data_IF_439101850838
#
_entry.id   IF_439101850838
#
_cell.length_a   1.000
_cell.length_b   1.000
_cell.length_c   1.000
_cell.angle_alpha   90.00
_cell.angle_beta   90.00
_cell.angle_gamma   90.00
#
_symmetry.space_group_name_H-M   'P 1'
#
loop_
_entity.id
_entity.type
_entity.pdbx_description
1 polymer ?
#
# COMPACT_ATOMS: atom_id res chain seq x y z
N UNK A 1 -3.39 31.94 -12.15
CA UNK A 1 -2.86 30.95 -12.67
C UNK A 1 -4.17 30.17 -12.75
N UNK A 2 -4.06 29.51 -14.29
CA UNK A 2 -5.21 28.59 -14.63
C UNK A 2 -5.43 27.28 -14.16
N UNK A 3 -5.83 27.04 -13.02
CA UNK A 3 -6.01 25.61 -12.30
C UNK A 3 -6.72 24.84 -13.47
N UNK A 4 -5.86 23.96 -13.98
CA UNK A 4 -5.84 22.90 -14.89
C UNK A 4 -6.41 21.44 -14.48
N UNK A 5 -7.33 20.86 -14.44
CA UNK A 5 -7.04 19.45 -14.25
C UNK A 5 -7.44 18.36 -15.22
N UNK A 6 -7.25 17.37 -15.09
CA UNK A 6 -7.72 15.80 -15.78
C UNK A 6 -8.22 15.19 -14.65
N UNK A 7 -9.81 14.80 -14.85
CA UNK A 7 -10.51 14.20 -13.89
C UNK A 7 -10.64 12.71 -15.08
N UNK A 8 -9.93 12.12 -14.37
CA UNK A 8 -10.29 10.12 -14.14
C UNK A 8 -11.06 9.71 -13.54
N UNK A 9 -12.10 9.08 -14.28
CA UNK A 9 -13.31 8.57 -13.11
C UNK A 9 -12.96 7.15 -13.84
N UNK A 10 -13.40 6.09 -12.73
CA UNK A 10 -12.55 4.72 -12.83
C UNK A 10 -14.04 3.75 -12.51
N UNK A 11 -14.54 2.46 -12.93
CA UNK A 11 -15.81 1.84 -12.59
C UNK A 11 -15.62 0.93 -13.12
N UNK A 12 -15.90 -0.39 -12.31
CA UNK A 12 -16.16 -2.02 -12.91
C UNK A 12 -17.44 -1.51 -13.56
N UNK A 13 -17.37 -2.96 -14.31
CA UNK A 13 -18.44 -3.07 -15.51
C UNK A 13 -19.44 -3.73 -14.21
N UNK A 14 -20.44 -2.79 -13.65
CA UNK A 14 -21.56 -3.02 -12.89
C UNK A 14 -22.78 -4.43 -13.23
N UNK A 15 -22.94 -4.10 -14.90
CA UNK A 15 -24.08 -4.80 -15.12
C UNK A 15 -23.46 -6.14 -16.29
N UNK A 16 -21.88 -6.40 -15.86
CA UNK A 16 -21.38 -7.44 -16.44
C UNK A 16 -21.79 -9.12 -15.84
N UNK A 17 -22.17 -9.57 -16.64
CA UNK A 17 -22.78 -11.30 -16.17
C UNK A 17 -21.98 -11.26 -14.97
N UNK A 18 -20.64 -11.06 -14.85
CA UNK A 18 -19.65 -11.77 -13.54
C UNK A 18 -20.75 -10.72 -12.32
N UNK A 19 -21.09 -9.57 -12.01
CA UNK A 19 -21.57 -8.84 -11.45
C UNK A 19 -22.80 -9.29 -10.83
N UNK A 20 -23.89 -10.19 -11.89
CA UNK A 20 -25.04 -10.85 -11.63
C UNK A 20 -25.10 -11.80 -10.65
N UNK A 21 -24.08 -12.69 -10.66
CA UNK A 21 -23.50 -14.08 -10.26
C UNK A 21 -22.51 -13.66 -8.66
N UNK A 22 -22.49 -12.22 -8.42
CA UNK A 22 -21.23 -12.12 -7.43
C UNK A 22 -22.50 -11.90 -5.62
N UNK A 23 -22.21 -12.42 -4.67
CA UNK A 23 -22.75 -12.23 -3.46
C UNK A 23 -22.76 -10.72 -3.18
N UNK A 24 -23.30 -10.33 -2.37
CA UNK A 24 -23.15 -8.97 -1.76
C UNK A 24 -22.12 -8.90 -0.75
N UNK A 25 -21.56 -9.49 -0.21
CA UNK A 25 -20.31 -9.53 0.62
C UNK A 25 -19.11 -9.45 -0.28
N UNK A 26 -18.93 -10.33 -1.32
CA UNK A 26 -17.85 -10.21 -2.18
C UNK A 26 -17.78 -8.83 -2.92
N UNK A 27 -19.53 -8.96 -3.14
CA UNK A 27 -19.20 -7.33 -4.11
C UNK A 27 -18.64 -5.89 -3.25
N UNK A 28 -19.13 -5.97 -1.63
CA UNK A 28 -18.26 -5.10 -1.01
C UNK A 28 -16.57 -5.36 -1.07
N UNK A 29 -16.40 -6.46 -1.00
CA UNK A 29 -14.70 -6.64 -1.00
C UNK A 29 -14.22 -6.40 -2.11
N UNK A 30 -14.83 -6.62 -2.96
CA UNK A 30 -13.78 -6.38 -4.60
C UNK A 30 -13.86 -4.24 -4.38
N UNK A 31 -15.22 -3.87 -4.39
CA UNK A 31 -15.42 -2.49 -4.18
C UNK A 31 -14.13 -2.12 -3.40
N UNK A 32 -14.22 -2.39 -2.11
CA UNK A 32 -13.10 -1.90 -1.56
C UNK A 32 -11.79 -2.60 -1.54
N UNK A 33 -11.36 -3.22 -1.90
CA UNK A 33 -9.86 -3.80 -2.92
C UNK A 33 -9.74 -2.74 -3.76
N UNK A 34 -10.63 -2.71 -4.63
CA UNK A 34 -10.29 -1.69 -5.85
C UNK A 34 -10.16 -0.38 -5.42
N UNK A 35 -10.76 -0.03 -4.69
CA UNK A 35 -10.58 1.31 -3.71
C UNK A 35 -9.21 1.82 -2.87
N UNK A 36 -9.06 0.56 -2.01
CA UNK A 36 -7.96 0.41 -2.01
C UNK A 36 -6.69 0.75 -2.56
N UNK A 37 -6.74 -0.03 -3.57
CA UNK A 37 -5.98 0.21 -4.57
C UNK A 37 -5.79 1.33 -5.88
N UNK A 38 -7.21 1.54 -6.09
CA UNK A 38 -7.01 3.41 -6.89
C UNK A 38 -6.14 4.33 -6.24
N UNK A 39 -6.61 4.39 -4.88
CA UNK A 39 -6.14 5.21 -3.63
C UNK A 39 -4.84 5.35 -3.58
N UNK A 40 -4.22 3.62 -3.40
CA UNK A 40 -2.84 3.82 -3.04
C UNK A 40 -2.17 4.15 -4.02
N UNK A 41 -2.30 3.77 -5.37
CA UNK A 41 -1.70 3.99 -6.43
C UNK A 41 -1.70 5.73 -6.97
N UNK A 42 -2.92 6.33 -6.76
CA UNK A 42 -3.13 7.78 -6.62
C UNK A 42 -2.43 8.67 -5.81
N UNK A 43 -1.68 8.13 -4.41
CA UNK A 43 -0.96 8.55 -4.09
C UNK A 43 0.40 8.53 -4.03
N UNK A 44 0.60 8.04 -5.23
CA UNK A 44 2.24 7.97 -5.56
C UNK A 44 2.35 9.26 -6.87
N UNK A 45 0.91 9.49 -7.72
CA UNK A 45 1.17 10.13 -8.80
C UNK A 45 0.39 11.70 -7.67
N UNK A 46 0.37 11.77 -6.24
CA UNK A 46 -0.05 12.81 -5.97
C UNK A 46 -1.18 13.64 -6.67
N UNK A 47 -2.42 12.80 -6.30
CA UNK A 47 -3.81 13.07 -6.68
C UNK A 47 -4.47 14.64 -6.29
N UNK A 48 -4.87 16.12 -6.19
CA UNK A 48 -5.59 16.41 -5.50
C UNK A 48 -7.20 16.47 -4.72
N UNK A 49 -7.49 16.01 -5.18
CA UNK A 49 -8.98 15.51 -4.74
C UNK A 49 -9.12 14.58 -5.13
N UNK A 50 -10.14 13.54 -4.11
CA UNK A 50 -10.99 12.81 -4.44
C UNK A 50 -12.60 12.34 -3.97
N UNK A 51 -13.34 12.13 -4.76
CA UNK A 51 -14.65 12.58 -4.49
C UNK A 51 -15.78 11.03 -4.96
N UNK A 52 -16.24 10.87 -3.27
CA UNK A 52 -16.62 9.60 -4.23
C UNK A 52 -18.27 9.36 -4.75
N UNK A 53 -18.64 9.67 -5.63
CA UNK A 53 -19.87 9.53 -6.49
C UNK A 53 -20.54 8.05 -6.93
N UNK A 54 -21.03 7.22 -5.58
CA UNK A 54 -22.32 6.24 -5.87
C UNK A 54 -20.76 5.18 -6.72
N UNK A 55 -20.87 5.21 -7.91
CA UNK A 55 -20.43 4.05 -8.57
C UNK A 55 -18.89 4.15 -8.99
N UNK A 56 -18.34 4.94 -9.59
CA UNK A 56 -16.91 5.43 -10.27
C UNK A 56 -16.37 6.13 -8.70
N UNK A 57 -14.71 6.03 -8.98
CA UNK A 57 -14.19 7.07 -7.91
C UNK A 57 -13.21 8.47 -9.15
N UNK A 58 -13.45 9.19 -8.38
CA UNK A 58 -12.84 10.52 -9.49
C UNK A 58 -11.39 10.71 -8.76
N UNK A 59 -10.56 10.80 -9.52
CA UNK A 59 -9.65 11.60 -9.37
C UNK A 59 -8.84 12.66 -10.10
N UNK A 60 -8.39 13.75 -9.41
CA UNK A 60 -8.04 15.19 -9.89
C UNK A 60 -6.67 15.35 -10.19
N UNK A 61 -6.12 15.18 -11.11
CA UNK A 61 -4.67 16.05 -11.57
C UNK A 61 -4.15 17.38 -11.63
N UNK A 62 -3.49 17.43 -11.85
CA UNK A 62 -3.09 18.84 -12.38
C UNK A 62 -2.13 18.86 -13.87
N UNK A 63 -1.93 17.33 -14.04
CA UNK A 63 -1.07 17.10 -15.63
C UNK A 63 -2.12 15.90 -16.34
N UNK A 64 -1.95 16.40 -17.66
CA UNK A 64 -3.03 15.35 -18.20
C UNK A 64 -2.22 13.71 -18.71
N UNK A 65 -0.87 14.04 -18.65
CA UNK A 65 0.31 12.85 -18.85
C UNK A 65 0.02 12.23 -17.87
N UNK A 66 0.16 12.22 -16.50
CA UNK A 66 -0.03 11.84 -14.72
C UNK A 66 -0.96 11.37 -14.67
N UNK A 67 -2.37 12.14 -15.40
CA UNK A 67 -3.98 11.74 -15.45
C UNK A 67 -3.83 9.80 -16.12
N UNK A 68 -3.22 10.27 -17.40
CA UNK A 68 -3.34 9.31 -18.31
C UNK A 68 -2.07 7.82 -18.01
N UNK A 69 -0.70 8.18 -17.57
CA UNK A 69 0.07 7.43 -16.75
C UNK A 69 -0.99 6.42 -15.55
N UNK A 70 -0.84 7.29 -14.37
CA UNK A 70 -2.12 6.38 -13.39
C UNK A 70 -3.26 6.25 -14.08
N UNK A 71 -4.37 6.17 -14.95
CA UNK A 71 -5.42 5.37 -15.78
C UNK A 71 -4.47 3.91 -16.25
N UNK A 72 -3.90 4.09 -16.69
CA UNK A 72 -3.19 2.98 -17.48
C UNK A 72 -2.77 1.65 -16.23
N UNK A 73 -1.94 2.35 -15.15
CA UNK A 73 -1.15 2.15 -14.07
C UNK A 73 -2.22 1.35 -13.27
N UNK A 74 -3.43 1.77 -13.25
CA UNK A 74 -4.68 1.17 -12.58
C UNK A 74 -5.17 0.38 -13.17
N UNK A 75 -5.04 0.18 -14.52
CA UNK A 75 -5.85 -1.08 -15.05
C UNK A 75 -4.70 -2.07 -15.16
N UNK A 76 -3.96 -1.74 -15.24
CA UNK A 76 -2.82 -3.29 -15.35
C UNK A 76 -2.52 -3.75 -13.84
N UNK A 77 -2.83 -2.24 -12.98
CA UNK A 77 -2.43 -3.44 -11.37
C UNK A 77 -4.11 -3.74 -10.97
N UNK A 78 -4.98 -3.39 -11.61
CA UNK A 78 -6.87 -4.14 -11.51
C UNK A 78 -6.69 -5.31 -11.76
N UNK A 79 -5.81 -5.60 -12.96
CA UNK A 79 -6.23 -7.08 -13.46
C UNK A 79 -5.07 -7.83 -12.77
N UNK A 80 -3.99 -7.74 -12.19
CA UNK A 80 -3.32 -8.32 -11.58
C UNK A 80 -3.87 -8.84 -9.85
N UNK A 81 -4.28 -7.55 -9.41
CA UNK A 81 -5.06 -7.35 -8.17
C UNK A 81 -6.06 -8.55 -8.17
N UNK A 82 -7.40 -8.26 -8.73
CA UNK A 82 -8.48 -8.81 -8.98
C UNK A 82 -8.70 -10.84 -9.32
N UNK A 83 -7.32 -11.21 -9.95
CA UNK A 83 -6.80 -12.04 -10.09
C UNK A 83 -6.88 -12.80 -8.33
N UNK A 84 -5.65 -12.51 -7.92
CA UNK A 84 -5.62 -12.61 -6.95
C UNK A 84 -6.71 -12.95 -5.51
N UNK A 85 -7.98 -12.05 -6.09
CA UNK A 85 -8.89 -12.25 -4.79
C UNK A 85 -9.79 -13.44 -4.43
N UNK A 86 -8.95 -14.25 -3.92
CA UNK A 86 -9.30 -15.67 -3.67
C UNK A 86 -11.05 -15.65 -2.52
N UNK A 87 -10.80 -14.46 -2.14
CA UNK A 87 -12.14 -14.60 -0.84
C UNK A 87 -13.82 -14.63 -1.69
N UNK A 88 -13.32 -13.68 -3.18
CA UNK A 88 -14.73 -13.23 -3.85
C UNK A 88 -14.38 -14.17 -5.42
N UNK A 89 -15.36 -15.72 -5.22
CA UNK A 89 -15.48 -16.23 -6.84
C UNK A 89 -15.93 -15.20 -8.11
N UNK A 90 -15.28 -15.22 -9.19
CA UNK A 90 -15.58 -14.28 -10.28
C UNK A 90 -14.74 -13.11 -10.43
N UNK A 91 -14.26 -12.55 -9.46
CA UNK A 91 -13.80 -11.43 -8.89
C UNK A 91 -12.71 -11.02 -10.23
N UNK A 92 -11.98 -12.14 -10.80
CA UNK A 92 -10.93 -12.36 -11.87
C UNK A 92 -11.71 -11.37 -13.52
N UNK A 93 -13.05 -11.57 -13.42
CA UNK A 93 -14.10 -11.65 -15.02
C UNK A 93 -14.45 -9.89 -14.13
N UNK A 94 -14.00 -9.35 -13.64
CA UNK A 94 -14.46 -8.36 -13.08
C UNK A 94 -13.60 -6.77 -14.04
N UNK A 95 -14.05 -6.73 -15.25
CA UNK A 95 -13.31 -5.93 -16.13
C UNK A 95 -13.40 -4.12 -15.37
N UNK A 96 -12.87 -3.43 -15.75
CA UNK A 96 -12.82 -1.75 -15.05
C UNK A 96 -12.69 -1.21 -16.38
N UNK A 97 -13.20 0.07 -16.48
CA UNK A 97 -13.87 1.15 -17.75
C UNK A 97 -12.93 2.36 -17.03
N UNK A 98 -12.04 2.96 -17.37
CA UNK A 98 -11.80 4.36 -17.08
C UNK A 98 -11.63 5.14 -18.30
N UNK A 99 -12.11 6.57 -17.76
CA UNK A 99 -12.82 7.32 -18.51
C UNK A 99 -11.96 8.32 -17.68
N UNK A 100 -10.79 9.50 -18.74
CA UNK A 100 -10.28 10.50 -18.52
C UNK A 100 -10.49 11.70 -19.57
N UNK A 101 -11.11 13.05 -18.71
CA UNK A 101 -11.48 14.26 -19.58
C UNK A 101 -10.77 15.43 -19.00
N UNK A 102 -10.80 16.38 -19.60
CA UNK A 102 -9.79 17.40 -19.35
C UNK A 102 -11.25 18.59 -19.08
N UNK A 103 -11.25 19.20 -18.20
CA UNK A 103 -12.14 20.35 -18.21
C UNK A 103 -11.76 21.95 -19.21
N UNK A 104 -12.43 21.78 -19.60
CA UNK A 104 -12.30 23.04 -20.90
C UNK A 104 -13.43 24.11 -20.10
N UNK A 105 -12.44 25.29 -19.26
CA UNK A 105 -13.34 26.22 -19.22
C UNK A 105 -13.26 27.79 -19.75
N UNK A 106 -13.61 28.43 -20.84
CA UNK A 106 -13.23 30.04 -20.89
C UNK A 106 -14.09 30.66 -19.05
N UNK A 107 -12.90 30.87 -18.53
CA UNK A 107 -12.99 31.85 -17.51
C UNK A 107 -14.31 31.73 -16.73
N UNK A 108 -14.77 30.46 -15.83
CA UNK A 108 -16.14 30.74 -14.64
C UNK A 108 -15.18 30.82 -13.35
N UNK A 109 -16.07 31.66 -12.75
CA UNK A 109 -15.81 32.52 -11.81
C UNK A 109 -16.23 31.85 -10.38
N UNK A 110 -16.11 30.22 -10.67
CA UNK A 110 -16.64 29.80 -9.50
C UNK A 110 -16.47 28.37 -9.35
N UNK A 111 -15.25 27.91 -9.00
CA UNK A 111 -14.46 26.47 -8.62
C UNK A 111 -15.02 25.19 -8.97
N UNK A 112 -16.58 25.40 -7.91
CA UNK A 112 -17.14 24.57 -8.23
C UNK A 112 -17.90 23.71 -9.45
N UNK A 113 -18.31 24.93 -10.53
CA UNK A 113 -18.90 24.69 -11.72
C UNK A 113 -17.93 23.84 -12.53
N UNK A 114 -17.13 24.09 -12.92
CA UNK A 114 -15.64 23.26 -14.08
C UNK A 114 -15.72 22.05 -13.40
N UNK A 115 -15.30 21.97 -12.19
CA UNK A 115 -14.68 20.70 -11.81
C UNK A 115 -16.20 19.79 -12.06
N UNK A 116 -17.52 19.96 -11.22
CA UNK A 116 -18.51 19.04 -11.43
C UNK A 116 -18.39 18.74 -13.47
N UNK A 117 -18.02 19.57 -14.27
CA UNK A 117 -18.24 19.63 -15.85
C UNK A 117 -17.36 18.77 -16.11
N UNK A 118 -16.05 18.89 -15.75
CA UNK A 118 -14.86 17.42 -15.83
C UNK A 118 -15.71 16.15 -15.63
N UNK A 119 -15.91 16.35 -14.51
CA UNK A 119 -16.55 14.77 -13.80
C UNK A 119 -17.58 14.33 -14.75
N UNK A 120 -18.32 15.16 -15.09
CA UNK A 120 -19.73 14.82 -15.91
C UNK A 120 -19.44 14.10 -16.78
N UNK A 121 -18.33 15.15 -17.93
CA UNK A 121 -17.77 14.11 -19.20
C UNK A 121 -16.77 13.00 -18.93
N UNK A 122 -15.96 12.86 -17.84
CA UNK A 122 -15.18 12.07 -17.65
C UNK A 122 -15.85 10.70 -17.50
N UNK A 123 -16.77 11.03 -16.73
CA UNK A 123 -17.82 9.50 -16.62
C UNK A 123 -18.38 9.05 -17.33
N UNK A 124 -18.99 10.06 -18.75
CA UNK A 124 -19.56 9.91 -20.16
C UNK A 124 -18.36 8.88 -20.97
N UNK A 125 -17.28 9.35 -20.76
CA UNK A 125 -16.47 8.61 -21.31
C UNK A 125 -16.07 7.57 -20.79
N UNK A 126 -15.94 7.18 -19.85
CA UNK A 126 -15.76 5.80 -19.10
C UNK A 126 -17.03 4.85 -19.27
N UNK A 127 -18.15 5.55 -19.49
CA UNK A 127 -19.03 4.97 -19.88
C UNK A 127 -18.77 4.38 -21.39
N UNK A 128 -18.46 4.43 -22.28
CA UNK A 128 -18.27 4.30 -23.82
C UNK A 128 -16.58 3.22 -23.82
N UNK A 129 -16.26 3.26 -22.79
CA UNK A 129 -14.60 2.75 -22.56
C UNK A 129 -15.40 1.23 -22.82
N UNK A 130 -14.37 0.37 -23.68
CA UNK A 130 -14.46 -0.95 -23.62
C UNK A 130 -13.89 -1.30 -22.52
N UNK A 131 -14.44 -2.57 -21.70
CA UNK A 131 -13.48 -3.49 -20.73
C UNK A 131 -11.73 -3.61 -20.93
N UNK A 132 -11.70 -3.31 -19.43
CA UNK A 132 -10.06 -2.96 -19.44
C UNK A 132 -9.55 -2.03 -20.06
N UNK A 133 -9.70 -0.84 -20.59
CA UNK A 133 -9.52 -0.09 -21.54
C UNK A 133 -9.75 1.40 -20.75
N UNK A 134 -8.33 2.42 -21.25
CA UNK A 134 -8.65 4.25 -20.82
C UNK A 134 -9.03 4.55 -22.29
N UNK A 135 -10.45 5.58 -22.26
CA UNK A 135 -10.43 6.44 -23.43
C UNK A 135 -10.33 7.97 -22.40
N UNK A 136 -10.26 8.23 -23.40
CA UNK A 136 -9.90 9.81 -23.83
C UNK A 136 -10.43 10.71 -24.46
N UNK A 137 -10.89 11.66 -24.13
CA UNK A 137 -11.30 12.79 -24.97
C UNK A 137 -10.41 13.30 -26.37
N UNK A 138 -10.60 14.06 -27.16
CA UNK A 138 -9.54 14.71 -27.94
C UNK A 138 -8.80 15.68 -27.38
N UNK A 139 -9.50 16.27 -26.49
CA UNK A 139 -8.73 17.43 -25.90
C UNK A 139 -7.78 16.84 -24.67
N UNK A 140 -7.94 15.63 -24.39
CA UNK A 140 -6.90 15.28 -23.58
C UNK A 140 -5.75 14.48 -24.49
N UNK A 141 -6.03 13.91 -25.32
CA UNK A 141 -5.22 13.71 -26.59
C UNK A 141 -3.94 14.40 -26.93
N UNK A 142 -4.78 15.81 -26.93
CA UNK A 142 -3.73 16.76 -27.71
C UNK A 142 -3.33 17.50 -26.32
N UNK A 143 -3.33 17.55 -25.07
CA UNK A 143 -2.41 17.91 -23.88
C UNK A 143 -1.31 16.69 -23.54
N UNK A 144 -1.12 15.66 -23.92
CA UNK A 144 -0.38 14.41 -23.69
C UNK A 144 0.60 14.53 -24.46
N UNK A 145 1.55 14.45 -24.23
CA UNK A 145 2.79 13.74 -25.28
C UNK A 145 2.77 12.77 -25.97
N UNK A 146 1.91 12.88 -27.53
CA UNK A 146 1.58 11.85 -28.06
C UNK A 146 3.23 10.85 -28.41
N UNK A 147 4.18 11.10 -28.65
CA UNK A 147 5.48 10.23 -28.94
C UNK A 147 5.03 9.49 -28.16
N UNK A 148 4.97 9.43 -27.05
CA UNK A 148 4.97 8.63 -25.35
C UNK A 148 3.85 7.83 -25.57
N UNK A 149 2.67 7.80 -26.24
CA UNK A 149 1.55 6.91 -25.86
C UNK A 149 1.12 6.23 -27.56
N UNK A 150 0.40 5.40 -27.02
CA UNK A 150 0.12 4.13 -28.12
C UNK A 150 -1.42 4.46 -27.78
N UNK A 151 -1.90 5.10 -29.29
CA UNK A 151 -3.74 5.38 -28.95
C UNK A 151 -4.00 5.11 -30.15
N UNK A 152 -5.61 4.95 -30.73
CA UNK A 152 -6.49 4.45 -31.65
C UNK A 152 -7.82 4.97 -31.69
N UNK A 153 -8.00 5.60 -32.63
CA UNK A 153 -9.25 6.39 -32.84
C UNK A 153 -10.34 5.42 -32.42
N UNK A 154 -11.73 5.73 -31.79
CA UNK A 154 -12.37 4.77 -31.29
C UNK A 154 -13.79 5.10 -32.12
N UNK A 155 -13.93 6.45 -32.26
CA UNK A 155 -14.95 6.91 -32.80
C UNK A 155 -16.12 8.03 -32.11
N UNK A 156 -17.18 8.66 -33.19
CA UNK A 156 -17.69 9.64 -32.52
C UNK A 156 -18.64 8.99 -31.48
N UNK A 157 -18.69 9.73 -30.09
CA UNK A 157 -19.65 9.30 -29.10
C UNK A 157 -21.06 10.65 -29.11
N UNK A 158 -22.02 10.26 -28.19
CA UNK A 158 -22.47 11.30 -28.08
C UNK A 158 -22.83 11.43 -26.45
N UNK A 159 -22.05 12.28 -26.36
CA UNK A 159 -21.51 12.21 -24.72
C UNK A 159 -23.11 13.59 -24.81
N UNK A 160 -24.30 12.92 -23.83
CA UNK A 160 -25.42 13.60 -23.59
C UNK A 160 -25.12 15.06 -22.64
N UNK A 161 -25.54 15.91 -22.46
CA UNK A 161 -25.64 17.01 -21.85
C UNK A 161 -24.11 17.77 -21.76
N UNK A 162 -23.27 17.38 -22.36
CA UNK A 162 -21.99 18.01 -23.57
C UNK A 162 -22.34 19.01 -24.20
N UNK A 163 -21.55 20.18 -23.79
CA UNK A 163 -21.62 21.40 -25.07
C UNK A 163 -20.97 20.82 -26.40
N UNK A 164 -20.37 20.24 -26.84
CA UNK A 164 -20.40 19.35 -28.07
C UNK A 164 -21.24 17.79 -27.79
N UNK A 165 -21.91 17.94 -29.13
CA UNK A 165 -23.02 17.22 -29.15
C UNK A 165 -22.67 15.65 -29.55
N UNK A 166 -21.25 15.50 -30.17
CA UNK A 166 -20.28 14.36 -30.30
C UNK A 166 -19.21 14.73 -30.57
N UNK A 167 -18.40 14.26 -29.55
CA UNK A 167 -16.80 13.74 -29.89
C UNK A 167 -16.28 12.78 -30.31
N UNK A 168 -15.29 12.99 -30.65
CA UNK A 168 -14.22 12.23 -30.83
C UNK A 168 -13.42 11.69 -29.86
N UNK A 169 -13.15 10.18 -29.32
CA UNK A 169 -13.10 9.30 -28.30
C UNK A 169 -11.67 8.41 -29.12
N UNK A 170 -10.77 8.41 -28.08
CA UNK A 170 -9.56 7.69 -28.32
C UNK A 170 -9.49 7.05 -27.65
N UNK A 171 -8.69 5.23 -27.58
CA UNK A 171 -8.10 4.76 -26.87
C UNK A 171 -6.95 4.48 -26.52
N UNK A 172 -6.13 4.82 -25.36
CA UNK A 172 -5.10 4.78 -25.22
C UNK A 172 -4.59 3.76 -24.22
N UNK A 173 -3.78 2.88 -25.02
CA UNK A 173 -3.56 1.65 -24.92
C UNK A 173 -2.18 1.38 -23.69
N UNK A 174 -1.20 1.82 -24.24
CA UNK A 174 0.31 1.77 -23.18
C UNK A 174 1.05 3.20 -23.74
N UNK A 175 2.52 3.04 -22.63
CA UNK A 175 3.24 3.86 -22.90
C UNK A 175 4.38 3.21 -23.35
N UNK A 176 4.73 3.98 -24.44
CA UNK A 176 5.77 3.76 -24.95
C UNK A 176 7.59 4.50 -24.12
N UNK A 177 8.02 3.43 -23.27
CA UNK A 177 8.84 3.56 -22.39
C UNK A 177 10.39 4.15 -22.84
N UNK A 178 10.43 3.69 -24.15
CA UNK A 178 11.56 4.31 -25.03
C UNK A 178 11.45 5.48 -25.47
N UNK A 179 10.21 5.99 -25.96
CA UNK A 179 10.08 7.14 -26.46
C UNK A 179 10.65 8.29 -25.61
N UNK A 180 9.43 7.88 -24.23
CA UNK A 180 10.17 9.02 -22.99
C UNK A 180 11.31 8.65 -22.15
N UNK A 181 12.16 7.76 -22.13
CA UNK A 181 13.16 7.68 -21.61
C UNK A 181 14.84 8.29 -23.23
N UNK A 182 13.85 8.37 -24.25
CA UNK A 182 14.90 8.98 -25.36
C UNK A 182 14.71 10.63 -25.58
N UNK A 183 13.74 10.67 -24.53
CA UNK A 183 14.26 12.67 -24.73
C UNK A 183 15.42 13.06 -23.69
N UNK A 184 15.68 14.19 -24.84
CA UNK A 184 17.17 14.89 -23.73
C UNK A 184 16.60 15.13 -22.56
N UNK A 185 17.90 15.25 -21.82
CA UNK A 185 17.36 15.80 -20.10
C UNK A 185 17.16 17.23 -20.12
N UNK A 186 17.23 18.11 -21.26
CA UNK A 186 17.09 19.63 -21.03
C UNK A 186 15.80 20.10 -21.95
N UNK A 187 14.99 18.90 -22.51
CA UNK A 187 13.82 19.28 -23.02
C UNK A 187 12.40 18.25 -22.20
N UNK A 188 13.09 17.81 -21.28
CA UNK A 188 11.84 17.19 -19.76
C UNK A 188 11.58 18.13 -18.88
N UNK A 189 10.40 18.34 -18.79
CA UNK A 189 9.28 18.89 -17.83
C UNK A 189 9.53 18.56 -16.44
N UNK A 190 9.41 19.01 -15.53
CA UNK A 190 9.14 18.35 -13.90
C UNK A 190 8.22 17.34 -13.96
N UNK A 191 6.96 17.40 -14.52
CA UNK A 191 6.05 16.22 -14.76
C UNK A 191 7.06 15.44 -15.59
N UNK A 192 7.55 15.50 -16.34
CA UNK A 192 8.45 14.00 -17.16
C UNK A 192 9.25 13.79 -16.36
N UNK A 193 10.23 14.49 -15.50
CA UNK A 193 10.97 14.08 -14.71
C UNK A 193 10.67 13.29 -13.16
N UNK A 194 9.29 14.03 -12.87
CA UNK A 194 8.44 12.97 -11.89
C UNK A 194 8.10 11.96 -12.51
N UNK A 195 7.63 11.39 -13.98
CA UNK A 195 7.11 10.26 -14.33
C UNK A 195 7.94 9.31 -14.29
N UNK A 196 9.00 9.86 -14.88
CA UNK A 196 10.08 9.05 -14.83
C UNK A 196 10.58 8.38 -13.23
N UNK A 197 10.84 9.10 -12.32
CA UNK A 197 11.05 8.97 -11.04
C UNK A 197 9.94 7.91 -10.38
N UNK A 198 8.54 8.19 -10.76
CA UNK A 198 7.55 7.06 -10.52
C UNK A 198 8.07 5.53 -11.42
N UNK A 199 8.30 5.93 -12.55
CA UNK A 199 8.37 4.55 -13.21
C UNK A 199 10.02 3.95 -13.03
N UNK A 200 11.00 4.06 -12.00
CA UNK A 200 11.68 3.90 -11.73
C UNK A 200 12.05 3.63 -10.36
N UNK A 201 10.73 4.06 -9.72
CA UNK A 201 10.19 3.57 -8.45
C UNK A 201 10.63 2.20 -7.76
N UNK A 202 11.06 1.49 -6.67
CA UNK A 202 11.21 0.22 -6.30
C UNK A 202 11.84 -0.77 -7.52
N UNK A 203 13.27 -0.20 -8.08
CA UNK A 203 14.33 -0.83 -8.73
C UNK A 203 15.08 -1.01 -8.15
N UNK A 204 16.09 -1.73 -8.31
CA UNK A 204 17.62 -2.57 -7.44
C UNK A 204 18.19 -1.12 -6.55
N UNK A 205 18.82 -1.50 -6.02
CA UNK A 205 19.94 0.15 -5.64
C UNK A 205 20.20 0.92 -6.50
N UNK A 206 20.93 0.68 -7.74
CA UNK A 206 20.78 1.61 -8.69
C UNK A 206 19.77 2.41 -9.38
N UNK A 207 18.93 1.64 -8.91
CA UNK A 207 17.52 2.73 -8.96
C UNK A 207 16.86 3.61 -8.21
N UNK A 208 17.52 3.82 -7.07
CA UNK A 208 17.46 4.70 -5.88
C UNK A 208 18.32 5.64 -5.93
N UNK A 209 19.01 5.83 -6.58
CA UNK A 209 19.95 7.11 -7.33
C UNK A 209 19.53 7.82 -8.26
N UNK A 210 18.93 7.12 -9.07
CA UNK A 210 18.40 7.69 -10.51
C UNK A 210 16.85 8.07 -10.00
N UNK A 211 16.00 7.58 -8.93
CA UNK A 211 14.52 8.15 -8.64
C UNK A 211 14.99 9.37 -7.93
N UNK A 212 16.56 9.38 -7.03
CA UNK A 212 16.58 11.05 -6.64
C UNK A 212 16.38 11.82 -7.28
N UNK A 213 17.86 11.91 -8.50
CA UNK A 213 17.61 12.10 -9.28
C UNK A 213 16.52 12.97 -10.53
N UNK A 214 15.49 12.29 -10.15
CA UNK A 214 14.27 12.32 -10.75
C UNK A 214 13.73 13.38 -10.47
N UNK A 215 13.21 12.87 -9.30
CA UNK A 215 12.45 13.91 -8.11
C UNK A 215 13.57 15.04 -7.87
N UNK A 216 14.54 14.97 -7.81
CA UNK A 216 15.71 16.33 -7.46
C UNK A 216 14.97 17.48 -9.07
N UNK A 217 15.41 16.84 -10.15
CA UNK A 217 15.09 17.88 -11.27
C UNK A 217 13.51 18.13 -11.18
N UNK A 218 12.81 17.43 -10.65
CA UNK A 218 11.41 17.89 -10.60
C UNK A 218 11.23 19.39 -9.79
N UNK A 219 11.89 18.94 -9.33
CA UNK A 219 11.30 20.15 -7.83
C UNK A 219 12.91 21.32 -8.06
N UNK A 220 13.68 21.27 -9.19
CA UNK A 220 14.40 22.21 -9.17
C UNK A 220 13.91 22.99 -10.69
N UNK A 221 12.86 21.94 -11.67
CA UNK A 221 12.41 22.66 -12.21
C UNK A 221 10.76 23.58 -11.57
N UNK A 222 10.64 22.90 -11.02
CA UNK A 222 9.44 23.50 -10.44
C UNK A 222 9.29 23.21 -8.94
N UNK A 223 9.86 24.06 -7.80
CA UNK A 223 9.69 24.51 -6.82
C UNK A 223 8.37 23.88 -5.96
N UNK A 224 7.20 24.74 -6.55
CA UNK A 224 6.35 24.32 -5.87
C UNK A 224 5.19 22.72 -6.44
N UNK A 225 5.89 22.11 -6.19
CA UNK A 225 5.99 20.71 -6.49
C UNK A 225 5.67 19.72 -5.12
N UNK A 226 4.69 19.75 -4.83
CA UNK A 226 4.43 18.65 -3.26
C UNK A 226 4.87 17.45 -3.23
N UNK A 227 4.21 16.52 -4.59
CA UNK A 227 4.05 15.54 -4.76
C UNK A 227 5.91 14.64 -4.63
N UNK A 228 6.37 15.72 -5.90
CA UNK A 228 7.89 15.45 -5.86
C UNK A 228 8.18 15.91 -4.48
N UNK A 229 8.24 16.26 -3.83
CA UNK A 229 9.17 16.80 -2.58
C UNK A 229 8.44 15.65 -1.67
N UNK A 230 7.08 15.48 -1.42
CA UNK A 230 6.36 14.19 -0.72
C UNK A 230 7.70 12.85 -1.00
N UNK A 231 7.74 12.75 -2.02
CA UNK A 231 8.43 11.69 -2.46
C UNK A 231 10.06 11.43 -2.56
N UNK A 232 10.58 12.70 -2.50
CA UNK A 232 11.80 13.01 -1.76
C UNK A 232 11.81 12.49 -0.62
N UNK A 233 10.94 13.25 0.34
CA UNK A 233 10.63 12.95 1.70
C UNK A 233 11.00 11.22 2.02
N UNK A 234 10.38 10.49 1.17
CA UNK A 234 10.46 8.74 1.21
C UNK A 234 11.33 8.10 0.86
N UNK A 235 12.12 8.49 0.18
CA UNK A 235 13.62 7.84 -0.20
C UNK A 235 14.69 8.91 0.43
N UNK A 236 14.32 9.99 0.87
CA UNK A 236 15.82 10.66 1.56
C UNK A 236 15.93 9.70 3.33
N UNK A 237 14.34 9.21 4.06
CA UNK A 237 14.37 8.57 4.88
C UNK A 237 14.83 7.09 5.04
N UNK A 238 14.83 6.42 3.75
CA UNK A 238 14.68 4.93 3.18
C UNK A 238 16.41 5.11 2.78
N UNK A 239 16.84 5.82 2.91
CA UNK A 239 18.52 6.05 2.86
C UNK A 239 19.31 6.46 3.85
N UNK A 240 18.41 6.57 4.75
CA UNK A 240 18.97 7.03 6.46
C UNK A 240 20.20 8.55 6.43
N UNK A 241 19.10 9.52 5.93
CA UNK A 241 18.74 10.67 5.90
C UNK A 241 17.92 11.31 6.48
N UNK A 242 17.48 11.42 7.35
CA UNK A 242 16.05 11.88 8.00
C UNK A 242 15.87 13.27 8.18
N UNK A 243 17.28 14.05 8.21
CA UNK A 243 17.16 15.66 8.14
C UNK A 243 16.69 16.24 6.68
N UNK A 244 17.29 16.02 5.88
CA UNK A 244 16.50 16.22 4.27
C UNK A 244 14.70 15.64 4.01
N UNK A 245 14.69 14.07 4.82
CA UNK A 245 13.40 13.98 4.59
C UNK A 245 12.62 15.10 5.31
N UNK A 246 12.61 15.16 6.45
CA UNK A 246 12.01 16.79 7.24
C UNK A 246 11.90 17.28 6.66
N UNK A 247 13.04 18.18 5.91
CA UNK A 247 12.50 19.22 4.76
C UNK A 247 12.00 19.30 4.08
N UNK A 248 11.91 18.33 3.30
CA UNK A 248 10.97 18.11 1.99
C UNK A 248 10.12 17.61 2.59
N UNK A 249 9.55 16.89 3.62
CA UNK A 249 7.70 16.95 4.01
C UNK A 249 7.22 18.02 4.40
N UNK A 250 8.36 18.88 4.79
CA UNK A 250 8.19 20.58 5.43
C UNK A 250 7.73 21.26 3.78
N UNK A 251 8.30 20.99 3.09
CA UNK A 251 7.59 21.87 1.80
C UNK A 251 6.96 21.84 0.70
N UNK A 252 6.65 20.13 1.17
CA UNK A 252 5.50 19.34 0.63
C UNK A 252 4.29 19.94 1.23
N UNK A 253 4.15 20.28 2.30
CA UNK A 253 3.49 20.60 3.19
C UNK A 253 2.81 22.19 3.48
N UNK A 254 3.96 22.99 2.91
CA UNK A 254 4.08 24.16 2.72
C UNK A 254 3.45 24.77 1.71
N UNK A 255 3.30 23.76 0.39
CA UNK A 255 2.98 23.78 -0.66
C UNK A 255 1.56 23.45 -1.05
N UNK A 256 0.80 22.58 -0.26
CA UNK A 256 -0.40 22.01 0.26
C UNK A 256 -0.24 21.43 1.68
N UNK A 257 -1.29 22.34 2.31
CA UNK A 257 -1.09 21.85 3.79
C UNK A 257 -1.78 21.28 4.27
N UNK A 258 -2.71 20.18 3.30
CA UNK A 258 -4.09 18.89 3.97
C UNK A 258 -3.40 18.10 2.95
N UNK A 259 -2.29 17.70 2.15
CA UNK A 259 -1.46 16.58 1.86
C UNK A 259 -1.77 15.90 2.24
N UNK A 260 -2.28 14.26 2.28
CA UNK A 260 -2.64 13.28 3.69
C UNK A 260 -1.40 12.23 3.52
N UNK A 261 -0.31 12.06 2.38
CA UNK A 261 0.56 11.79 2.02
C UNK A 261 1.85 12.25 3.12
N UNK A 262 1.71 13.18 2.67
CA UNK A 262 2.74 14.20 3.24
C UNK A 262 2.96 14.03 4.68
N UNK A 263 1.71 14.12 5.13
CA UNK A 263 1.09 13.87 6.69
C UNK A 263 1.27 12.44 7.50
N UNK A 264 1.00 11.57 6.54
CA UNK A 264 1.09 10.38 7.24
C UNK A 264 2.27 9.53 7.25
N UNK A 265 3.64 10.33 6.07
CA UNK A 265 4.58 9.82 5.97
C UNK A 265 5.40 10.80 6.77
N UNK A 266 5.29 11.81 6.82
CA UNK A 266 5.85 12.67 7.95
C UNK A 266 5.69 12.29 9.66
N UNK A 267 4.52 12.15 9.86
CA UNK A 267 4.19 11.27 11.04
C UNK A 267 5.43 10.09 11.39
N UNK A 268 5.64 9.11 9.93
CA UNK A 268 6.81 7.77 10.44
C UNK A 268 7.83 8.99 10.81
N UNK A 269 8.47 9.32 10.22
CA UNK A 269 9.30 10.28 10.33
C UNK A 269 9.81 10.86 11.28
N UNK A 270 8.61 11.06 12.16
CA UNK A 270 8.65 12.00 13.84
C UNK A 270 8.82 10.70 14.87
N UNK A 271 7.52 9.77 14.42
CA UNK A 271 7.77 8.40 15.13
C UNK A 271 9.09 7.71 15.76
N UNK A 272 9.95 7.54 14.53
CA UNK A 272 10.98 6.89 13.91
C UNK A 272 12.14 7.88 15.10
N UNK A 273 11.83 9.11 15.15
CA UNK A 273 12.87 10.62 16.23
C UNK A 273 12.87 10.08 17.26
N UNK A 274 11.32 9.74 18.00
CA UNK A 274 10.47 9.90 19.37
C UNK A 274 9.37 10.88 19.55
N UNK A 275 9.29 11.85 18.47
CA UNK A 275 8.81 12.68 18.55
C UNK A 275 7.19 12.57 18.61
N UNK A 276 6.50 12.01 19.63
CA UNK A 276 5.33 11.05 19.52
C UNK A 276 4.05 12.34 19.52
N UNK A 277 4.28 13.67 19.89
CA UNK A 277 3.12 14.59 20.37
C UNK A 277 2.97 15.30 18.84
N UNK A 278 4.41 15.01 18.27
CA UNK A 278 4.00 16.16 16.39
C UNK A 278 3.51 15.13 15.66
N UNK A 279 4.31 13.70 15.84
CA UNK A 279 3.85 12.62 15.14
C UNK A 279 2.24 12.13 14.96
N UNK A 280 1.61 12.11 16.27
CA UNK A 280 0.39 12.05 16.46
C UNK A 280 -0.81 13.57 16.14
N UNK A 281 0.04 14.70 15.96
CA UNK A 281 -1.21 15.52 14.97
C UNK A 281 -0.65 15.50 13.54
N UNK A 282 0.47 14.82 13.14
CA UNK A 282 0.42 14.44 11.54
C UNK A 282 -0.54 13.36 11.21
N UNK A 283 -0.58 12.52 11.70
CA UNK A 283 -1.24 11.26 11.91
C UNK A 283 -3.02 11.66 11.69
N UNK A 284 -3.56 12.28 12.93
CA UNK A 284 -5.10 13.34 12.65
C UNK A 284 -5.15 13.43 11.15
N UNK A 285 -4.00 14.99 10.92
CA UNK A 285 -4.24 15.98 9.63
C UNK A 285 -4.38 14.84 8.26
N UNK A 286 -3.48 13.79 8.45
CA UNK A 286 -3.80 12.49 7.36
C UNK A 286 -5.12 11.75 7.29
N UNK A 287 -5.73 11.59 8.48
CA UNK A 287 -7.26 11.02 8.51
C UNK A 287 -8.35 11.93 8.49
N UNK A 288 -7.96 13.20 8.88
CA UNK A 288 -8.88 14.65 8.57
C UNK A 288 -9.11 14.87 7.32
N UNK A 289 -8.11 15.09 6.50
CA UNK A 289 -7.84 15.06 4.97
C UNK A 289 -8.25 14.09 4.36
N UNK A 290 -8.07 13.13 4.87
CA UNK A 290 -8.33 11.69 3.92
C UNK A 290 -9.08 10.52 4.81
N UNK A 291 -10.19 10.77 5.47
CA UNK A 291 -11.17 9.67 6.08
C UNK A 291 -10.84 8.41 6.22
N UNK A 292 -10.99 8.06 4.69
CA UNK A 292 -10.71 6.37 4.67
C UNK A 292 -9.01 6.29 4.48
N UNK A 293 -8.22 7.19 4.76
CA UNK A 293 -6.95 6.71 4.17
C UNK A 293 -6.52 5.46 4.83
N UNK A 294 -6.75 4.70 4.95
CA UNK A 294 -6.90 3.07 6.15
C UNK A 294 -5.31 3.02 6.20
N UNK A 295 -4.28 3.26 5.89
CA UNK A 295 -2.89 2.46 6.38
C UNK A 295 -2.66 3.44 7.52
N UNK A 296 -3.14 5.29 7.35
CA UNK A 296 -3.06 5.92 8.29
C UNK A 296 -3.79 5.66 9.31
N UNK A 297 -4.84 4.97 9.57
CA UNK A 297 -5.51 4.44 10.68
C UNK A 297 -4.95 3.41 11.18
N UNK A 298 -4.37 2.26 10.83
CA UNK A 298 -4.07 1.26 11.10
C UNK A 298 -2.56 1.46 11.80
N UNK A 299 -1.69 2.22 10.89
CA UNK A 299 -0.45 2.79 11.49
C UNK A 299 -0.43 3.81 12.87
N UNK A 300 -1.70 3.95 12.92
CA UNK A 300 -1.74 5.31 13.97
C UNK A 300 -2.08 4.59 14.97
N UNK A 301 -3.09 3.35 15.10
CA UNK A 301 -3.64 2.42 15.89
C UNK A 301 -2.32 1.55 16.24
N UNK A 302 -1.43 1.35 15.75
CA UNK A 302 -0.03 0.62 16.31
C UNK A 302 0.66 1.72 17.16
N UNK A 303 0.93 2.86 16.41
CA UNK A 303 1.47 3.73 17.49
C UNK A 303 0.92 4.60 18.38
N UNK A 304 -0.73 4.52 18.88
CA UNK A 304 -1.31 4.76 20.35
C UNK A 304 -1.28 3.61 21.29
N UNK A 305 -1.26 2.32 20.49
CA UNK A 305 -0.65 1.19 21.47
C UNK A 305 0.64 1.36 21.52
N UNK A 306 2.08 1.67 21.06
CA UNK A 306 2.93 1.61 21.60
C UNK A 306 3.80 2.97 22.64
N UNK A 307 2.24 3.91 22.34
CA UNK A 307 2.44 4.78 23.39
C UNK A 307 1.48 5.14 24.59
N UNK A 308 0.59 3.82 24.51
CA UNK A 308 0.06 3.34 25.71
C UNK A 308 -1.58 3.78 25.57
N UNK A 309 -1.75 4.47 24.87
CA UNK A 309 -3.18 5.36 24.51
C UNK A 309 -4.20 4.14 24.15
N UNK A 310 -4.59 2.99 24.80
CA UNK A 310 -4.77 1.71 24.23
C UNK A 310 -6.38 1.70 23.95
N UNK A 311 -6.75 2.68 24.35
CA UNK A 311 -8.49 2.92 24.16
C UNK A 311 -8.73 3.61 23.06
N UNK A 312 -7.74 4.43 22.42
CA UNK A 312 -8.10 5.03 21.00
C UNK A 312 -7.28 4.05 19.77
N UNK A 313 -6.60 3.26 20.20
CA UNK A 313 -5.44 2.40 19.80
C UNK A 313 -6.79 1.55 19.06
N UNK A 314 -8.02 0.89 20.03
CA UNK A 314 -8.67 -0.32 19.95
C UNK A 314 -9.47 0.43 19.02
N UNK A 315 -10.37 1.71 19.10
CA UNK A 315 -10.67 2.48 17.51
C UNK A 315 -10.41 2.27 16.84
N UNK A 316 -9.23 2.67 16.52
CA UNK A 316 -8.53 3.04 15.18
C UNK A 316 -8.37 1.75 14.90
N UNK A 317 -8.04 0.58 15.10
CA UNK A 317 -8.28 -0.65 15.11
C UNK A 317 -9.51 -1.09 13.94
N UNK A 318 -10.65 -0.75 15.06
CA UNK A 318 -12.13 -1.39 14.59
C UNK A 318 -12.20 -0.31 13.69
N UNK A 319 -12.24 0.97 13.47
CA UNK A 319 -12.43 1.73 11.86
C UNK A 319 -11.60 1.49 10.98
N UNK A 320 -10.25 0.77 11.20
CA UNK A 320 -9.52 0.11 9.76
C UNK A 320 -10.39 -0.62 9.62
N UNK A 321 -10.43 -2.10 10.08
CA UNK A 321 -11.54 -3.03 9.66
C UNK A 321 -13.03 -2.99 9.09
N UNK A 322 -13.56 -1.15 9.92
CA UNK A 322 -15.13 -1.08 9.12
C UNK A 322 -14.73 -0.65 7.92
N UNK A 323 -13.82 0.14 7.48
CA UNK A 323 -13.33 1.00 6.54
C UNK A 323 -12.61 -0.77 5.26
N UNK A 324 -11.77 -1.51 6.24
CA UNK A 324 -11.50 -2.68 5.08
C UNK A 324 -11.61 -4.15 5.76
N UNK A 325 -12.76 -4.50 5.78
CA UNK A 325 -13.20 -5.43 6.89
C UNK A 325 -11.96 -7.36 5.77
N UNK A 326 -11.53 -7.14 4.46
CA UNK A 326 -10.37 -7.87 3.87
C UNK A 326 -9.04 -7.80 4.10
N UNK A 327 -8.73 -6.69 5.39
CA UNK A 327 -7.62 -6.26 5.56
C UNK A 327 -6.85 -7.29 6.72
N UNK A 328 -6.13 -7.94 5.78
CA UNK A 328 -5.83 -9.29 6.42
C UNK A 328 -4.60 -9.19 7.40
N UNK A 329 -3.70 -7.72 7.29
CA UNK A 329 -2.47 -7.21 8.07
C UNK A 329 -3.31 -6.39 9.39
N UNK A 330 -4.05 -5.93 9.39
CA UNK A 330 -5.27 -4.88 10.15
C UNK A 330 -5.96 -6.38 11.12
N UNK A 331 -6.27 -7.13 11.07
CA UNK A 331 -6.79 -8.61 11.65
C UNK A 331 -5.83 -8.96 12.53
N UNK A 332 -4.29 -9.44 11.67
CA UNK A 332 -3.23 -9.76 13.30
C UNK A 332 -2.66 -8.91 13.53
N UNK A 333 -2.54 -7.72 13.50
CA UNK A 333 -2.12 -6.24 14.38
C UNK A 333 -3.24 -6.57 15.51
N UNK A 334 -4.39 -5.85 14.77
CA UNK A 334 -5.64 -5.89 15.90
C UNK A 334 -5.51 -7.34 17.25
N UNK A 335 -5.63 -8.10 16.12
CA UNK A 335 -5.41 -10.10 17.24
C UNK A 335 -4.04 -9.53 18.64
N UNK A 336 -2.88 -9.00 17.96
CA UNK A 336 -1.93 -8.76 18.70
C UNK A 336 -1.87 -7.80 20.18
N UNK A 337 -2.61 -6.77 19.31
CA UNK A 337 -3.44 -5.72 20.64
C UNK A 337 -4.57 -6.50 21.48
N UNK A 338 -5.62 -7.22 21.04
CA UNK A 338 -5.99 -7.56 21.91
C UNK A 338 -5.53 -9.14 22.81
N UNK A 339 -4.35 -9.86 22.54
CA UNK A 339 -3.65 -10.94 23.15
C UNK A 339 -2.87 -9.91 24.08
N UNK A 340 -2.51 -8.84 23.86
CA UNK A 340 -1.96 -7.84 24.64
C UNK A 340 -3.02 -7.20 26.07
N UNK A 341 -4.29 -7.38 25.99
CA UNK A 341 -5.10 -6.70 26.52
C UNK A 341 -5.41 -8.37 27.34
N UNK A 342 -5.16 -9.54 27.24
CA UNK A 342 -5.46 -10.60 27.57
C UNK A 342 -7.03 -10.90 27.08
N UNK A 343 -7.28 -10.74 26.36
CA UNK A 343 -8.27 -11.54 25.04
C UNK A 343 -8.15 -12.51 24.55
N UNK A 344 -7.36 -13.26 24.36
CA UNK A 344 -6.66 -14.65 23.41
C UNK A 344 -7.93 -14.85 22.68
N UNK A 345 -8.95 -15.58 23.29
CA UNK A 345 -9.88 -16.17 22.46
C UNK A 345 -10.63 -14.85 21.22
N UNK A 346 -10.27 -13.65 21.05
CA UNK A 346 -10.97 -12.61 20.19
C UNK A 346 -8.95 -12.51 19.24
N UNK A 347 -8.51 -12.50 19.74
CA UNK A 347 -7.29 -12.39 19.04
C UNK A 347 -6.91 -13.74 18.42
N UNK A 348 -7.09 -15.12 18.54
CA UNK A 348 -6.91 -15.85 17.90
C UNK A 348 -8.36 -15.94 16.30
N UNK A 349 -9.41 -15.66 16.95
CA UNK A 349 -10.52 -15.39 16.03
C UNK A 349 -9.99 -14.45 14.68
N UNK A 350 -9.06 -13.27 15.23
CA UNK A 350 -8.55 -12.08 14.16
C UNK A 350 -7.57 -13.17 13.36
N UNK A 351 -6.37 -13.57 14.26
CA UNK A 351 -5.71 -14.41 13.22
C UNK A 351 -6.23 -15.30 12.52
N UNK A 352 -6.88 -16.08 12.36
CA UNK A 352 -8.20 -16.98 11.64
C UNK A 352 -8.40 -16.25 10.44
N UNK A 353 -9.24 -15.37 10.66
CA UNK A 353 -9.47 -14.49 10.02
C UNK A 353 -7.97 -14.08 8.74
N UNK A 354 -7.32 -13.27 9.26
CA UNK A 354 -6.23 -12.86 8.82
C UNK A 354 -5.75 -14.00 7.77
N UNK A 355 -5.75 -14.98 8.56
CA UNK A 355 -5.09 -16.48 7.65
C UNK A 355 -6.06 -17.62 6.77
N UNK A 356 -7.46 -16.84 6.33
CA UNK A 356 -8.50 -17.00 5.60
C UNK A 356 -8.46 -15.65 4.45
N UNK A 357 -8.03 -14.79 4.67
CA UNK A 357 -7.76 -13.73 3.84
C UNK A 357 -6.58 -14.23 3.49
N UNK A 358 -5.29 -14.38 3.46
CA UNK A 358 -4.18 -14.30 3.37
C UNK A 358 -3.27 -15.94 3.60
N UNK A 359 -3.78 -16.96 3.19
CA UNK A 359 -3.07 -18.29 3.89
C UNK A 359 -2.04 -18.55 3.82
N UNK A 360 -0.89 -18.16 3.34
CA UNK A 360 0.27 -17.72 3.42
C UNK A 360 1.35 -16.54 3.94
N UNK A 361 0.03 -15.93 5.25
CA UNK A 361 1.00 -15.24 6.07
C UNK A 361 1.35 -15.53 7.49
N UNK A 362 2.80 -15.90 6.69
CA UNK A 362 3.53 -16.28 7.96
C UNK A 362 3.58 -15.77 9.81
N UNK A 363 3.36 -14.29 9.71
CA UNK A 363 3.47 -13.49 11.24
C UNK A 363 1.71 -14.05 11.50
N UNK A 364 0.83 -13.94 11.05
CA UNK A 364 -0.22 -14.59 11.33
C UNK A 364 -0.54 -16.01 11.60
N UNK A 365 0.13 -16.74 10.93
CA UNK A 365 0.19 -18.42 11.62
C UNK A 365 1.06 -18.16 12.89
N UNK A 366 2.67 -17.76 12.85
CA UNK A 366 2.78 -17.54 14.24
C UNK A 366 2.04 -17.30 15.26
N UNK A 367 1.92 -15.82 15.14
CA UNK A 367 0.85 -15.67 16.02
C UNK A 367 0.00 -16.46 16.69
N UNK A 368 -0.76 -17.04 15.62
CA UNK A 368 -1.80 -17.88 16.46
C UNK A 368 -1.26 -19.15 17.26
N UNK A 369 -0.04 -20.16 16.33
CA UNK A 369 0.87 -20.73 16.93
C UNK A 369 1.29 -20.50 18.56
N UNK A 370 1.28 -19.30 18.52
CA UNK A 370 2.14 -18.88 19.83
C UNK A 370 1.18 -18.75 21.07
N UNK A 371 -0.48 -18.15 20.49
CA UNK A 371 -1.20 -18.21 21.72
C UNK A 371 -2.32 -19.19 21.89
N UNK A 372 -1.69 -20.41 21.40
CA UNK A 372 -2.66 -21.87 21.33
C UNK A 372 -1.06 -22.98 21.67
N UNK A 373 0.46 -22.33 22.40
CA UNK A 373 0.71 -23.47 22.75
C UNK A 373 0.36 -24.04 23.59
N UNK A 374 -0.29 -23.63 24.64
CA UNK A 374 -0.82 -23.71 26.04
C UNK A 374 -2.06 -24.73 26.07
N UNK A 375 -2.69 -24.44 25.25
CA UNK A 375 -4.22 -24.93 25.07
C UNK A 375 -4.05 -26.03 24.03
N UNK A 376 -3.62 -26.08 23.05
CA UNK A 376 -3.77 -27.01 21.89
C UNK A 376 -2.05 -26.90 20.88
N UNK A 377 -1.00 -27.90 21.82
CA UNK A 377 0.67 -27.59 21.00
C UNK A 377 0.61 -28.32 20.31
N UNK A 378 -0.43 -29.09 19.29
CA UNK A 378 -0.49 -29.48 18.58
C UNK A 378 -0.83 -29.11 17.36
N UNK A 379 -2.13 -28.32 17.31
CA UNK A 379 -2.38 -27.00 16.08
C UNK A 379 -1.67 -26.18 16.38
N UNK A 380 -0.73 -25.42 17.75
CA UNK A 380 0.32 -24.77 17.89
C UNK A 380 1.62 -25.06 16.65
N UNK A 381 2.41 -26.05 16.58
CA UNK A 381 2.85 -27.17 16.16
C UNK A 381 2.41 -27.15 14.43
N UNK A 382 1.48 -27.54 14.15
CA UNK A 382 0.96 -27.32 12.50
C UNK A 382 1.04 -25.87 12.27
N UNK A 383 0.76 -24.70 12.79
CA UNK A 383 0.81 -23.45 12.39
C UNK A 383 2.38 -22.95 12.39
N UNK A 384 3.57 -23.01 13.26
CA UNK A 384 4.68 -22.80 13.62
C UNK A 384 5.53 -23.03 12.05
N UNK A 385 4.69 -24.46 11.70
CA UNK A 385 5.47 -25.11 10.35
C UNK A 385 5.19 -24.27 9.00
N UNK A 386 3.74 -24.02 9.03
CA UNK A 386 2.76 -23.08 8.01
C UNK A 386 3.58 -21.47 8.35
N UNK A 387 4.25 -21.40 9.22
CA UNK A 387 4.43 -19.90 9.28
C UNK A 387 6.24 -19.66 8.45
N UNK A 388 7.09 -20.85 9.14
CA UNK A 388 8.36 -21.29 8.16
C UNK A 388 8.10 -21.62 6.45
N UNK A 389 7.04 -22.59 6.65
CA UNK A 389 6.98 -22.93 5.03
C UNK A 389 6.21 -21.53 4.13
N UNK A 390 6.03 -20.60 4.84
CA UNK A 390 5.28 -19.35 4.43
C UNK A 390 7.25 -18.81 4.38
N UNK A 391 7.54 -18.49 5.25
CA UNK A 391 8.86 -17.88 5.19
C UNK A 391 9.68 -18.26 6.26
N UNK A 392 10.87 -19.41 5.33
CA UNK A 392 11.90 -19.93 6.00
C UNK A 392 12.80 -19.27 6.63
N UNK A 393 12.79 -18.06 6.63
CA UNK A 393 13.95 -16.98 7.05
C UNK A 393 13.22 -16.68 8.88
N UNK A 394 12.06 -16.94 8.88
CA UNK A 394 11.10 -16.42 10.48
C UNK A 394 12.10 -17.09 11.78
N UNK A 395 12.73 -16.89 12.38
CA UNK A 395 13.75 -16.96 13.24
C UNK A 395 12.90 -17.06 14.75
N UNK A 396 12.15 -16.75 14.70
CA UNK A 396 11.13 -16.87 16.06
C UNK A 396 10.42 -18.23 16.04
N UNK A 397 9.86 -18.70 15.10
CA UNK A 397 9.09 -19.28 14.35
C UNK A 397 9.73 -20.71 14.86
N UNK A 398 10.68 -21.08 14.24
CA UNK A 398 11.58 -21.62 14.17
C UNK A 398 12.40 -22.17 15.99
N UNK A 399 12.44 -21.11 16.76
CA UNK A 399 12.87 -21.20 17.72
C UNK A 399 11.65 -21.59 18.38
N UNK A 400 10.50 -21.51 19.03
CA UNK A 400 9.44 -21.43 19.16
C UNK A 400 8.96 -23.48 19.17
N UNK A 401 9.08 -23.67 17.52
CA UNK A 401 8.68 -24.64 16.97
C UNK A 401 9.84 -26.09 18.17
N UNK A 402 10.74 -25.42 17.59
CA UNK A 402 12.28 -26.29 18.56
C UNK A 402 11.64 -26.45 19.83
N UNK A 403 11.21 -25.34 20.63
CA UNK A 403 10.64 -25.26 22.07
C UNK A 403 9.47 -26.36 21.99
N UNK A 404 8.77 -26.71 21.02
CA UNK A 404 7.14 -27.68 21.57
C UNK A 404 7.54 -29.18 21.01
N UNK A 405 9.08 -29.42 20.18
CA UNK A 405 9.29 -30.50 19.53
C UNK A 405 10.33 -30.99 21.03
N UNK A 406 10.89 -30.07 21.74
CA UNK A 406 11.76 -30.25 22.75
C UNK A 406 10.77 -30.98 24.10
N UNK A 407 9.99 -30.39 24.42
CA UNK A 407 8.62 -30.43 25.19
C UNK A 407 8.21 -31.58 24.82
N UNK A 408 8.04 -32.32 23.33
CA UNK A 408 7.39 -33.33 23.52
C UNK A 408 8.35 -34.54 22.84
N UNK A 409 9.54 -34.48 23.41
CA UNK A 409 10.53 -35.43 23.24
C UNK A 409 11.24 -35.63 21.92
N UNK A 410 10.96 -34.91 21.20
CA UNK A 410 11.74 -34.85 19.70
C UNK A 410 13.25 -33.97 19.62
N UNK A 411 14.09 -34.94 20.16
CA UNK A 411 14.85 -33.57 20.81
C UNK A 411 16.05 -33.52 19.46
N UNK A 412 15.83 -34.28 18.25
CA UNK A 412 16.71 -34.15 16.93
C UNK A 412 15.44 -33.43 16.03
N UNK A 413 14.32 -33.02 16.18
CA UNK A 413 14.22 -32.34 15.24
C UNK A 413 14.50 -30.88 16.00
N UNK A 414 13.98 -30.63 17.27
CA UNK A 414 14.35 -29.58 18.09
C UNK A 414 15.50 -29.07 17.77
N UNK A 415 16.93 -30.22 17.95
CA UNK A 415 18.11 -29.66 17.36
C UNK A 415 18.16 -28.54 15.95
N UNK A 416 17.64 -29.53 15.06
CA UNK A 416 17.53 -28.70 13.44
C UNK A 416 16.88 -27.19 13.56
N UNK A 417 15.52 -27.09 14.35
CA UNK A 417 14.92 -25.82 14.09
C UNK A 417 15.98 -24.61 15.14
N UNK A 418 15.94 -25.32 16.18
CA UNK A 418 16.67 -24.33 16.95
C UNK A 418 18.29 -24.16 16.20
N UNK A 419 18.98 -24.68 15.45
CA UNK A 419 19.87 -24.48 14.37
C UNK A 419 19.80 -24.00 13.40
N UNK A 420 18.52 -23.93 13.00
CA UNK A 420 18.00 -22.94 11.89
C UNK A 420 17.65 -21.49 12.19
N UNK A 421 17.23 -21.68 13.94
CA UNK A 421 17.22 -20.29 14.69
C UNK A 421 18.55 -19.69 14.64
N UNK A 422 19.53 -19.93 15.51
CA UNK A 422 20.78 -19.20 15.43
C UNK A 422 21.57 -19.47 14.03
N UNK A 423 21.15 -19.76 12.78
CA UNK A 423 21.58 -19.47 11.42
C UNK A 423 21.38 -17.83 11.40
N UNK A 424 20.15 -17.80 11.60
CA UNK A 424 19.38 -16.54 11.23
C UNK A 424 20.07 -15.57 12.60
N UNK A 425 19.41 -16.16 13.37
CA UNK A 425 20.06 -14.87 14.59
C UNK A 425 21.63 -15.75 15.47
N UNK A 426 22.58 -15.32 15.40
CA UNK A 426 23.82 -16.62 16.03
C UNK A 426 23.79 -16.00 17.26
N UNK A 427 23.42 -15.00 17.62
CA UNK A 427 23.47 -14.10 19.06
C UNK A 427 22.33 -14.46 19.50
N UNK A 428 21.15 -15.12 19.57
CA UNK A 428 19.79 -14.58 19.90
C UNK A 428 19.98 -15.56 21.31
N UNK A 429 19.98 -15.28 22.66
CA UNK A 429 19.85 -15.29 23.83
C UNK A 429 18.90 -16.31 24.26
N UNK A 430 17.86 -16.22 23.59
CA UNK A 430 16.40 -17.06 23.79
C UNK A 430 17.03 -18.65 23.45
N UNK A 431 17.35 -18.63 22.17
CA UNK A 431 17.85 -19.50 21.01
C UNK A 431 19.07 -20.70 21.86
N UNK A 432 20.15 -19.78 22.29
CA UNK A 432 21.27 -19.97 23.09
C UNK A 432 20.63 -21.17 23.99
N UNK A 433 20.63 -20.28 24.93
CA UNK A 433 19.57 -20.80 26.18
C UNK A 433 19.07 -22.44 25.84
N UNK A 434 17.91 -21.86 25.41
CA UNK A 434 17.07 -23.45 24.96
C UNK A 434 17.88 -24.94 24.06
N UNK A 435 18.81 -24.23 23.57
CA UNK A 435 20.23 -25.47 23.02
C UNK A 435 20.69 -25.53 24.12
N UNK A 436 21.21 -24.91 25.45
CA UNK A 436 22.10 -25.39 26.69
C UNK A 436 21.05 -26.57 26.68
N UNK A 437 19.62 -26.33 27.31
CA UNK A 437 18.96 -27.33 28.37
C UNK A 437 18.68 -28.63 26.89
N UNK A 438 18.55 -28.29 25.34
CA UNK A 438 18.49 -29.14 24.74
C UNK A 438 19.58 -30.19 24.66
N UNK A 439 20.95 -29.16 24.82
CA UNK A 439 22.30 -30.39 25.08
C UNK A 439 22.01 -31.14 26.17
N UNK A 440 21.59 -31.04 27.48
CA UNK A 440 22.06 -31.65 28.84
C UNK A 440 20.84 -32.62 29.00
N UNK A 441 19.90 -32.60 28.09
CA UNK A 441 18.54 -33.23 27.77
C UNK A 441 19.33 -34.28 27.38
N UNK A 442 20.26 -34.01 25.62
CA UNK A 442 21.05 -34.85 25.16
C UNK A 442 22.11 -35.56 26.03
N UNK A 443 22.40 -35.27 27.13
CA UNK A 443 23.52 -36.09 28.37
C UNK A 443 24.52 -35.10 27.56
N UNK A 444 25.40 -33.87 27.09
CA UNK A 444 25.63 -33.79 26.36
C UNK A 444 26.41 -32.25 27.06
N UNK A 445 26.74 -32.35 28.64
CA UNK A 445 27.28 -31.06 29.14
C UNK A 445 27.90 -30.51 28.83
N UNK A 446 29.00 -30.68 27.65
CA UNK A 446 30.15 -29.58 27.44
C UNK A 446 29.19 -29.05 26.64
N UNK A 447 28.34 -29.15 25.42
CA UNK A 447 27.71 -28.42 24.30
C UNK A 447 26.60 -27.60 25.30
N UNK A 448 26.38 -27.66 26.10
CA UNK A 448 25.33 -27.25 27.35
C UNK A 448 25.99 -25.83 27.85
N UNK A 449 27.05 -26.12 28.55
CA UNK A 449 27.61 -25.17 28.66
C UNK A 449 28.36 -24.03 27.86
N UNK A 450 28.83 -24.53 26.88
CA UNK A 450 29.27 -23.64 25.66
C UNK A 450 27.41 -22.49 25.48
N UNK A 451 26.68 -23.60 25.37
CA UNK A 451 25.42 -23.09 24.87
C UNK A 451 25.21 -21.87 25.98
N UNK A 452 25.06 -22.05 27.10
CA UNK A 452 24.70 -21.24 28.40
C UNK A 452 25.60 -19.62 28.30
N UNK A 453 27.30 -20.61 28.28
CA UNK A 453 28.39 -19.49 27.64
C UNK A 453 27.87 -18.46 26.30
N UNK A 454 27.35 -18.54 25.79
CA UNK A 454 26.73 -17.65 24.40
C UNK A 454 25.86 -16.95 24.83
N UNK A 455 24.62 -17.45 25.30
CA UNK A 455 23.06 -16.90 25.96
C UNK A 455 23.70 -15.77 27.17
N UNK A 456 24.89 -16.03 27.76
CA UNK A 456 25.30 -14.50 29.06
C UNK A 456 25.60 -13.80 28.02
N UNK A 457 26.83 -14.06 27.30
CA UNK A 457 27.51 -13.39 26.29
C UNK A 457 26.73 -12.30 25.71
N UNK A 458 25.44 -12.73 25.03
CA UNK A 458 24.23 -12.13 23.97
C UNK A 458 24.32 -11.11 25.12
N UNK A 459 23.56 -11.50 26.17
CA UNK A 459 23.12 -10.40 27.24
C UNK A 459 23.83 -9.53 27.93
N UNK A 460 25.32 -9.38 27.79
CA UNK A 460 25.98 -8.47 27.74
C UNK A 460 26.26 -7.43 26.86
N UNK A 461 25.88 -7.57 25.58
CA UNK A 461 26.00 -6.74 24.49
C UNK A 461 24.71 -5.82 24.07
N UNK A 462 23.50 -6.05 24.77
CA UNK A 462 22.35 -5.26 24.95
C UNK A 462 22.90 -4.08 25.77
#
# INVERSE_FOLDING_TARGET
MNIYFAAVFTDLVRHSAAWARMPRDNITHVIAEHRYLSQSLASQYGRRHENFTGDGHLYLFESADVAVHFGLKLIAYWKQRRRSLVAAPNAQDMPMRVGCHFGECFRMADEDAWIGRAINIAKRVESNAEADSLFVTQTILELIDLPVYQFAEAGFFELRGDFLPQRQLYRVSSIDSLALSARSEEAMTAEDWFLKGVSVANQSTAGVDEELRCYDRAVQLRASYPEAHNNLGVLHKAIGNPVLADEHYKEALRHWPQYPEAHYNYAILLEARGEHAEAAVHYREAIRSRPDYIDAWLRYAGFLEATGNRFEAERHFQETLRLRPGFAEAHNNYGVFLERKGNTASAQSHYAEALRLQPDYAEAHYNLASSLELSDPSLAEDHYRAAIFADPDYAEAHNNLAVLLHEAGDLDAAEEHYANALRLRPDDQQTNHNLGLLSRAKGDNDRAEMFFKRAREANARQ
#
